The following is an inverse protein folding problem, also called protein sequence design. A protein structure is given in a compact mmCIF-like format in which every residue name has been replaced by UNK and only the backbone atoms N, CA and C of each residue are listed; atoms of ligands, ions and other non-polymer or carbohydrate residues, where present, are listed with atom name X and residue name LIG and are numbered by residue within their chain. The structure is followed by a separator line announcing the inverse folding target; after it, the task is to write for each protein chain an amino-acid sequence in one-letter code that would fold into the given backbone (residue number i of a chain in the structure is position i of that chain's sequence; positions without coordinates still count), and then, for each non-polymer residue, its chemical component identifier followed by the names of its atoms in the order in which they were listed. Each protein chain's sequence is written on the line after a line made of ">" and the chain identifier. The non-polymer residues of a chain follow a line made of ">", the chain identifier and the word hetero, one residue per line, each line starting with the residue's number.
data_IF_868983912517
#
_entry.id   IF_868983912517
#
_cell.length_a   1.000
_cell.length_b   1.000
_cell.length_c   1.000
_cell.angle_alpha   90.00
_cell.angle_beta   90.00
_cell.angle_gamma   90.00
#
_symmetry.space_group_name_H-M   'P 1'
#
loop_
_entity.id
_entity.type
_entity.pdbx_description
1 polymer ?
#
# COMPACT_ATOMS: atom_id res chain seq x y z
N UNK A 1 -31.32 33.43 1.09
CA UNK A 1 -29.76 32.42 0.48
C UNK A 1 -29.12 32.30 1.81
N UNK A 2 -29.24 31.44 2.80
CA UNK A 2 -28.24 30.74 3.78
C UNK A 2 -27.10 30.47 3.02
N UNK A 3 -25.43 31.28 3.20
CA UNK A 3 -24.35 30.13 2.92
C UNK A 3 -24.11 28.87 4.02
N UNK A 4 -24.12 28.32 3.82
CA UNK A 4 -23.57 26.86 5.08
C UNK A 4 -21.69 27.34 4.56
N UNK A 5 -21.45 28.10 5.52
CA UNK A 5 -19.49 27.87 5.96
C UNK A 5 -19.59 26.51 6.59
N UNK A 6 -18.69 25.54 5.72
CA UNK A 6 -18.00 24.28 5.51
C UNK A 6 -16.79 24.28 6.37
N UNK A 7 -16.54 24.72 7.67
CA UNK A 7 -15.51 24.99 9.14
C UNK A 7 -14.74 23.30 8.74
N UNK A 8 -13.87 23.54 7.56
CA UNK A 8 -12.95 21.91 7.62
C UNK A 8 -12.43 22.06 9.47
N UNK A 9 -13.06 20.98 10.16
CA UNK A 9 -11.96 20.61 11.48
C UNK A 9 -10.86 20.34 11.18
N UNK A 10 -9.64 21.02 11.63
CA UNK A 10 -8.43 20.21 11.11
C UNK A 10 -8.20 19.74 12.54
N UNK A 11 -8.07 18.33 12.26
CA UNK A 11 -7.81 17.13 13.40
C UNK A 11 -6.74 17.03 13.56
N UNK A 12 -6.59 18.08 15.17
CA UNK A 12 -5.16 17.75 15.29
C UNK A 12 -4.58 16.51 16.04
N UNK A 13 -5.63 15.07 16.15
CA UNK A 13 -4.86 14.27 15.85
C UNK A 13 -3.75 13.12 14.70
N UNK A 14 -3.09 12.85 15.42
CA UNK A 14 -1.37 12.29 14.90
C UNK A 14 -2.44 10.93 13.93
N UNK A 15 -2.49 10.94 12.50
CA UNK A 15 -2.93 10.19 11.69
C UNK A 15 -3.11 8.58 12.12
N UNK A 16 -3.74 7.67 12.34
CA UNK A 16 -3.94 6.58 12.70
C UNK A 16 -3.07 5.65 11.52
N UNK A 17 -1.98 5.83 11.44
CA UNK A 17 -1.04 4.55 10.73
C UNK A 17 -0.77 3.35 11.22
N UNK A 18 -1.25 2.22 10.57
CA UNK A 18 -0.75 0.86 11.04
C UNK A 18 0.01 0.11 10.18
N UNK A 19 1.20 -0.19 10.52
CA UNK A 19 1.77 -0.56 12.33
C UNK A 19 2.26 1.32 11.98
N UNK A 20 2.06 1.47 13.63
CA UNK A 20 2.76 2.86 14.00
C UNK A 20 3.91 3.15 13.62
N UNK A 21 4.52 4.37 13.00
CA UNK A 21 5.89 4.84 12.21
C UNK A 21 6.70 4.89 13.46
N UNK A 22 7.68 5.07 13.17
CA UNK A 22 9.21 5.39 14.02
C UNK A 22 8.69 6.80 14.52
N UNK A 23 8.59 7.47 13.49
CA UNK A 23 8.76 9.13 13.84
C UNK A 23 7.69 10.11 12.99
N UNK A 24 6.63 10.45 13.89
CA UNK A 24 5.27 10.95 12.95
C UNK A 24 5.53 12.41 13.20
N UNK A 25 5.34 13.50 12.92
CA UNK A 25 4.77 15.00 13.43
C UNK A 25 4.43 15.49 12.15
N UNK A 26 3.03 15.78 13.02
CA UNK A 26 1.65 17.10 11.98
C UNK A 26 2.35 17.89 12.11
N UNK A 27 2.33 18.56 10.55
CA UNK A 27 2.71 20.37 10.29
C UNK A 27 1.43 20.54 9.73
N UNK A 28 1.45 22.26 10.19
CA UNK A 28 -0.01 23.23 9.63
C UNK A 28 0.11 22.45 7.58
N UNK A 29 -1.15 22.61 7.67
CA UNK A 29 -1.42 22.52 6.32
C UNK A 29 -2.28 21.07 6.03
N UNK A 30 -2.33 20.91 4.44
CA UNK A 30 -2.88 19.51 4.19
C UNK A 30 -2.45 19.59 2.50
N UNK A 31 -2.13 18.40 2.63
CA UNK A 31 -2.19 17.85 1.18
C UNK A 31 -3.83 17.42 0.43
N UNK A 32 -3.98 17.73 -0.96
CA UNK A 32 -5.11 17.39 -1.86
C UNK A 32 -4.68 16.90 -2.48
N UNK A 33 -4.99 15.72 -3.12
CA UNK A 33 -4.87 14.58 -4.35
C UNK A 33 -6.30 15.55 -5.60
N UNK A 34 -5.68 15.90 -6.64
CA UNK A 34 -6.27 16.79 -7.60
C UNK A 34 -6.05 15.91 -9.24
N UNK A 35 -7.57 16.16 -10.17
CA UNK A 35 -6.85 15.61 -11.05
C UNK A 35 -5.42 16.24 -11.68
N UNK A 36 -5.12 17.17 -11.64
CA UNK A 36 -4.00 17.38 -12.35
C UNK A 36 -2.74 17.24 -11.46
N UNK A 37 -2.58 16.33 -10.70
CA UNK A 37 -1.47 16.01 -9.96
C UNK A 37 -0.76 14.72 -10.71
N UNK A 38 0.71 15.16 -10.39
CA UNK A 38 1.72 14.09 -11.12
C UNK A 38 2.06 13.22 -10.05
N UNK A 39 2.19 12.08 -10.52
CA UNK A 39 3.68 11.12 -10.55
C UNK A 39 4.80 11.42 -10.75
N UNK A 40 5.78 11.55 -9.77
CA UNK A 40 7.14 11.91 -10.04
C UNK A 40 8.04 10.89 -9.59
N UNK A 41 8.84 10.13 -10.74
CA UNK A 41 9.40 9.08 -9.99
C UNK A 41 11.06 9.47 -10.63
N UNK A 42 11.97 8.71 -10.16
CA UNK A 42 13.22 7.90 -10.34
C UNK A 42 12.94 7.23 -11.32
N UNK A 43 14.07 6.66 -12.62
CA UNK A 43 13.58 5.86 -13.37
C UNK A 43 13.78 4.46 -12.81
N UNK A 44 14.36 4.23 -11.66
CA UNK A 44 14.17 2.69 -11.23
C UNK A 44 12.85 2.41 -10.51
N UNK A 45 11.70 3.81 -9.89
CA UNK A 45 10.68 3.53 -9.46
C UNK A 45 9.47 4.39 -9.84
N UNK A 46 9.70 3.71 -11.45
CA UNK A 46 8.92 3.57 -12.37
C UNK A 46 7.49 2.94 -11.74
N UNK A 47 7.86 2.05 -12.16
CA UNK A 47 6.89 0.64 -11.88
C UNK A 47 5.66 1.07 -10.39
N UNK A 48 6.73 1.81 -9.32
CA UNK A 48 6.34 1.79 -8.17
C UNK A 48 5.19 3.32 -8.28
N UNK A 49 5.50 3.74 -9.08
CA UNK A 49 4.70 5.12 -9.23
C UNK A 49 3.54 4.79 -10.09
N UNK A 50 3.73 3.75 -11.26
CA UNK A 50 2.22 3.58 -11.85
C UNK A 50 1.49 2.00 -11.16
N UNK A 51 1.94 1.47 -10.21
CA UNK A 51 1.24 1.31 -8.91
C UNK A 51 0.72 1.90 -7.85
N UNK A 52 1.22 2.87 -7.61
CA UNK A 52 0.26 4.01 -6.91
C UNK A 52 -0.45 4.61 -7.59
N UNK A 53 -0.19 4.60 -8.90
CA UNK A 53 -1.63 5.49 -9.63
C UNK A 53 -2.64 4.13 -9.76
N UNK A 54 -2.56 3.00 -9.64
CA UNK A 54 -3.36 1.66 -9.83
C UNK A 54 -4.01 1.79 -8.25
N UNK A 55 -3.49 1.48 -7.46
CA UNK A 55 -4.28 1.82 -5.98
C UNK A 55 -5.21 3.37 -5.73
N UNK A 56 -4.64 4.16 -6.53
CA UNK A 56 -5.70 5.36 -6.45
C UNK A 56 -6.75 5.19 -7.51
N UNK A 57 -6.28 5.00 -8.34
CA UNK A 57 -7.32 4.81 -9.19
C UNK A 57 -9.01 4.37 -9.14
N UNK A 58 -8.90 3.02 -8.81
CA UNK A 58 -10.79 2.78 -8.66
C UNK A 58 -11.69 3.58 -7.60
N UNK A 59 -10.54 4.26 -6.62
CA UNK A 59 -11.82 5.11 -5.51
C UNK A 59 -11.78 6.39 -6.35
N UNK A 60 -10.71 7.08 -6.81
CA UNK A 60 -10.64 7.94 -6.77
C UNK A 60 -10.85 8.85 -8.51
N UNK A 61 -10.95 7.42 -9.22
CA UNK A 61 -11.18 8.07 -10.54
C UNK A 61 -10.29 8.55 -11.20
N UNK A 62 -9.05 9.15 -11.04
CA UNK A 62 -7.93 10.08 -11.03
C UNK A 62 -7.15 9.10 -11.94
N UNK A 63 -6.59 8.99 -13.35
CA UNK A 63 -5.52 8.82 -13.90
C UNK A 63 -4.23 9.37 -13.55
N UNK A 64 -3.39 9.41 -12.52
CA UNK A 64 -2.64 10.26 -12.46
C UNK A 64 -1.37 9.95 -13.45
N UNK A 65 -1.06 10.84 -13.84
CA UNK A 65 0.58 10.32 -14.97
C UNK A 65 1.49 10.41 -14.24
N UNK A 66 2.51 9.63 -14.36
CA UNK A 66 3.86 9.59 -14.19
C UNK A 66 4.99 9.53 -15.21
N UNK A 67 5.11 10.49 -14.82
CA UNK A 67 6.74 11.43 -15.12
C UNK A 67 8.22 11.01 -14.57
N UNK A 68 9.30 11.70 -14.93
CA UNK A 68 10.46 11.75 -14.17
C UNK A 68 10.62 13.06 -13.80
N UNK A 69 10.02 14.27 -14.24
CA UNK A 69 10.00 15.57 -13.80
C UNK A 69 8.76 16.30 -13.82
N UNK A 70 8.16 16.97 -13.18
CA UNK A 70 7.28 18.12 -13.56
C UNK A 70 7.49 19.30 -13.35
N UNK A 71 6.58 20.58 -14.28
CA UNK A 71 6.89 22.09 -14.25
C UNK A 71 6.58 22.26 -12.62
N UNK A 72 6.99 23.60 -12.59
CA UNK A 72 6.89 24.33 -11.79
C UNK A 72 5.56 24.71 -10.96
N UNK A 73 5.55 24.65 -9.90
CA UNK A 73 4.07 24.57 -9.21
C UNK A 73 2.61 23.12 -9.28
N UNK A 74 3.08 22.39 -10.29
CA UNK A 74 2.70 21.21 -10.07
C UNK A 74 2.36 20.74 -8.50
N UNK A 75 0.96 20.10 -8.68
CA UNK A 75 0.85 19.57 -7.18
C UNK A 75 1.62 17.72 -7.46
N UNK A 76 2.70 17.45 -6.58
CA UNK A 76 3.34 16.04 -6.99
C UNK A 76 3.07 15.25 -5.90
N UNK A 77 3.18 14.43 -6.06
CA UNK A 77 3.49 12.91 -5.35
C UNK A 77 5.41 12.26 -5.77
N UNK A 78 6.09 12.63 -4.75
CA UNK A 78 7.49 11.82 -6.13
C UNK A 78 8.07 11.07 -4.82
N UNK A 79 8.53 10.19 -5.84
CA UNK A 79 9.14 8.62 -5.26
C UNK A 79 10.41 9.09 -5.61
N UNK A 80 11.51 9.06 -4.61
CA UNK A 80 12.88 8.73 -4.83
C UNK A 80 13.94 8.16 -4.41
N UNK A 81 15.04 7.60 -4.76
CA UNK A 81 15.85 6.66 -3.87
C UNK A 81 17.03 7.73 -3.67
N UNK A 82 17.19 7.95 -2.33
CA UNK A 82 18.18 8.94 -1.19
C UNK A 82 19.23 7.68 -0.46
N UNK A 83 20.34 7.93 -1.55
CA UNK A 83 21.39 7.10 -0.49
C UNK A 83 22.03 7.21 0.95
N UNK A 84 21.42 8.68 1.01
CA UNK A 84 21.67 9.27 2.88
C UNK A 84 21.17 8.76 3.51
N UNK A 85 20.24 8.02 3.12
CA UNK A 85 18.70 7.07 4.14
C UNK A 85 19.19 5.76 4.21
N UNK A 86 20.26 5.45 4.05
CA UNK A 86 20.68 4.08 4.07
C UNK A 86 20.66 3.80 5.79
N UNK A 87 20.71 4.41 6.84
CA UNK A 87 21.29 4.29 8.40
C UNK A 87 19.31 3.55 8.43
N UNK A 88 18.00 3.87 7.39
CA UNK A 88 16.85 3.29 7.85
C UNK A 88 16.66 1.57 7.45
N UNK A 89 17.70 1.30 6.76
CA UNK A 89 17.42 0.06 5.67
C UNK A 89 16.90 -0.41 4.49
N UNK A 90 16.82 -1.27 4.04
CA UNK A 90 16.48 -1.28 2.62
C UNK A 90 14.76 -1.10 2.64
N UNK A 91 14.63 -1.60 4.14
CA UNK A 91 12.32 -1.32 4.06
C UNK A 91 12.00 0.28 4.54
N UNK A 92 13.38 0.88 5.03
CA UNK A 92 12.94 2.33 5.31
C UNK A 92 12.48 3.68 4.44
N UNK A 93 11.83 4.51 5.12
CA UNK A 93 11.79 5.65 4.53
C UNK A 93 11.09 6.87 5.21
N UNK A 94 11.55 7.91 4.57
CA UNK A 94 10.81 9.10 4.58
C UNK A 94 9.99 9.93 4.00
N UNK A 95 8.69 10.57 4.75
CA UNK A 95 7.77 10.83 4.13
C UNK A 95 6.99 12.02 4.70
N UNK A 96 7.71 13.30 3.73
CA UNK A 96 7.30 14.61 3.70
C UNK A 96 5.99 14.99 3.12
N UNK A 97 5.55 15.33 2.97
CA UNK A 97 3.84 15.47 3.00
C UNK A 97 3.83 17.41 3.54
N UNK A 98 3.35 18.19 2.52
CA UNK A 98 2.81 19.71 2.65
C UNK A 98 1.67 19.70 1.46
N UNK A 99 1.53 21.32 1.49
CA UNK A 99 0.42 21.61 0.72
C UNK A 99 0.14 21.33 -0.62
N UNK A 100 1.12 21.51 -1.74
CA UNK A 100 1.42 21.02 -2.39
C UNK A 100 2.32 20.27 -3.06
N UNK A 101 3.21 19.45 -2.49
CA UNK A 101 3.90 18.56 -2.48
C UNK A 101 4.00 17.50 -1.48
N UNK A 102 4.02 16.31 -2.12
CA UNK A 102 4.22 14.84 -1.31
C UNK A 102 5.19 14.02 -1.89
N UNK A 103 6.78 13.78 -0.63
CA UNK A 103 8.08 13.41 -1.34
C UNK A 103 8.14 12.13 -0.43
N UNK A 104 8.23 10.71 -0.93
CA UNK A 104 8.75 9.74 -0.35
C UNK A 104 9.99 9.35 -0.80
N UNK A 105 10.89 9.50 -0.18
CA UNK A 105 12.64 9.12 0.01
C UNK A 105 12.93 7.76 0.69
N UNK A 106 13.50 7.00 -0.10
CA UNK A 106 13.89 5.81 0.49
C UNK A 106 15.48 5.35 0.07
N UNK A 107 16.29 4.61 0.72
CA UNK A 107 17.35 4.13 -0.16
C UNK A 107 17.52 2.59 -0.80
N UNK A 108 16.57 1.61 -0.88
CA UNK A 108 16.06 1.01 -1.91
C UNK A 108 14.26 1.06 -2.24
N UNK A 109 14.05 0.25 -3.30
CA UNK A 109 12.73 0.48 -3.64
C UNK A 109 12.01 -0.07 -2.69
N UNK A 110 12.11 -1.11 -1.93
CA UNK A 110 11.17 -1.85 -0.58
C UNK A 110 10.89 -0.51 0.05
N UNK A 111 11.80 0.09 0.55
CA UNK A 111 11.58 1.20 1.43
C UNK A 111 10.28 2.55 1.09
N UNK A 112 10.42 2.75 -0.40
CA UNK A 112 9.34 3.81 -1.69
C UNK A 112 8.37 2.70 -1.41
N UNK A 113 7.92 1.55 -1.50
CA UNK A 113 6.94 0.71 -1.58
C UNK A 113 6.31 0.62 -0.41
N UNK A 114 7.24 0.51 1.12
CA UNK A 114 6.30 1.26 2.06
C UNK A 114 5.45 2.23 2.65
N UNK A 115 6.39 3.29 2.05
CA UNK A 115 5.82 4.65 2.05
C UNK A 115 4.90 5.39 1.37
N UNK A 116 4.59 4.04 0.48
CA UNK A 116 3.58 3.89 -0.43
C UNK A 116 1.99 3.69 0.41
N UNK A 117 2.59 2.79 1.06
CA UNK A 117 1.56 2.36 1.91
C UNK A 117 1.31 3.14 3.23
N UNK A 118 2.03 3.62 3.73
CA UNK A 118 1.73 4.60 4.69
C UNK A 118 0.85 6.03 3.97
N UNK A 119 1.46 6.35 2.94
CA UNK A 119 0.48 7.75 2.19
C UNK A 119 -0.83 7.24 2.15
N UNK A 120 -0.98 6.16 1.60
CA UNK A 120 -2.50 5.28 1.50
C UNK A 120 -3.11 5.48 2.30
N UNK A 121 -2.60 5.60 3.33
CA UNK A 121 -3.52 5.50 4.85
C UNK A 121 -3.48 6.64 5.50
N UNK A 122 -2.68 7.93 4.88
CA UNK A 122 -2.62 8.89 5.64
C UNK A 122 -4.22 9.71 4.41
N UNK A 123 -4.30 9.46 4.01
CA UNK A 123 -5.93 9.56 2.60
C UNK A 123 -7.16 9.10 3.62
N UNK A 124 -7.90 9.93 3.64
CA UNK A 124 -9.71 9.36 4.22
C UNK A 124 -9.55 7.85 3.85
N UNK A 125 -10.28 6.66 4.57
CA UNK A 125 -9.88 5.54 4.52
C UNK A 125 -10.75 5.21 3.13
N UNK A 126 -11.92 5.71 2.56
CA UNK A 126 -12.61 5.95 1.36
C UNK A 126 -11.51 5.66 0.43
N UNK A 127 -10.55 5.99 0.41
CA UNK A 127 -8.90 5.48 -1.32
C UNK A 127 -9.04 4.19 -0.96
N UNK A 128 -9.05 3.51 0.02
CA UNK A 128 -8.99 2.18 -0.41
C UNK A 128 -9.97 0.97 -0.77
N UNK A 129 -11.14 1.90 -1.21
CA UNK A 129 -12.41 1.48 -1.95
C UNK A 129 -11.93 1.05 -3.07
N UNK A 130 -12.32 -0.41 -3.90
CA UNK A 130 -12.00 -1.29 -5.48
C UNK A 130 -13.32 0.04 -6.43
N UNK A 131 -13.80 1.11 -5.77
CA UNK A 131 -14.99 1.31 -6.74
C UNK A 131 -14.75 3.05 -6.38
N UNK A 132 -15.18 3.55 -7.54
CA UNK A 132 -15.57 5.31 -7.52
C UNK A 132 -16.33 5.45 -6.34
N UNK A 133 -15.90 6.42 -5.42
CA UNK A 133 -16.10 7.01 -4.56
C UNK A 133 -16.59 8.47 -5.34
N UNK A 134 -17.91 9.19 -4.93
CA UNK A 134 -18.56 10.36 -5.53
C UNK A 134 -18.16 11.31 -4.06
N UNK A 135 -18.28 12.57 -4.61
CA UNK A 135 -18.02 13.60 -3.57
C UNK A 135 -16.88 13.66 -2.45
N UNK A 136 -15.81 13.03 -2.30
CA UNK A 136 -14.82 12.83 -1.53
C UNK A 136 -13.86 13.51 -1.99
N UNK A 137 -13.38 14.83 -0.85
CA UNK A 137 -11.99 15.46 -1.05
C UNK A 137 -11.13 14.66 -0.91
N UNK A 138 -9.76 14.02 -1.70
CA UNK A 138 -8.68 13.26 -1.28
C UNK A 138 -7.90 13.85 -0.39
N UNK A 139 -7.90 14.52 0.92
CA UNK A 139 -7.02 15.29 1.79
C UNK A 139 -6.81 14.59 2.69
N UNK A 140 -5.13 14.88 2.38
CA UNK A 140 -4.39 13.99 3.79
C UNK A 140 -3.67 15.70 4.86
N UNK A 141 -3.41 14.83 5.59
CA UNK A 141 -2.64 16.01 6.71
C UNK A 141 -1.27 16.26 5.90
N UNK A 142 -0.71 17.49 6.13
CA UNK A 142 0.64 17.77 5.80
C UNK A 142 1.28 17.21 7.23
N UNK A 143 2.63 16.62 6.83
CA UNK A 143 3.02 15.47 7.67
C UNK A 143 4.61 15.48 7.63
N UNK A 144 5.72 15.11 8.88
CA UNK A 144 7.05 14.26 8.13
C UNK A 144 6.87 13.35 8.91
N UNK A 145 7.64 12.47 8.41
CA UNK A 145 7.70 10.63 8.68
C UNK A 145 8.69 9.97 8.35
N UNK A 146 8.97 9.25 9.34
CA UNK A 146 10.43 8.71 9.24
C UNK A 146 10.06 7.09 9.81
N UNK A 147 10.37 6.48 9.24
CA UNK A 147 10.04 4.93 9.46
C UNK A 147 10.81 4.31 8.81
N UNK A 148 11.09 2.60 9.62
CA UNK A 148 11.80 1.39 9.34
C UNK A 148 11.29 0.23 10.20
N UNK A 149 11.12 -1.25 9.47
CA UNK A 149 11.06 -2.04 10.37
C UNK A 149 11.64 -2.38 11.76
N UNK A 150 11.09 -2.53 12.71
CA UNK A 150 12.05 -3.19 13.92
C UNK A 150 12.45 -4.54 13.87
N UNK A 151 11.84 -5.43 12.55
CA UNK A 151 12.27 -6.87 12.73
C UNK A 151 11.80 -6.73 11.11
N UNK A 152 13.22 -7.31 10.14
CA UNK A 152 13.50 -7.51 8.68
C UNK A 152 12.36 -9.35 8.62
N UNK A 153 11.77 -10.11 9.08
CA UNK A 153 10.83 -11.03 8.90
C UNK A 153 9.18 -10.52 9.38
N UNK A 154 8.61 -10.36 8.70
CA UNK A 154 7.21 -9.77 9.03
C UNK A 154 5.99 -10.76 7.99
N UNK A 155 5.97 -11.97 8.86
CA UNK A 155 5.09 -12.63 7.81
C UNK A 155 3.74 -12.87 8.43
N UNK A 156 3.08 -13.82 7.38
CA UNK A 156 1.88 -14.53 7.86
C UNK A 156 2.02 -16.26 7.12
N UNK A 157 1.31 -16.90 7.84
CA UNK A 157 1.29 -18.34 7.43
C UNK A 157 -0.18 -18.47 6.67
N UNK A 158 -0.47 -18.88 5.85
CA UNK A 158 -2.17 -19.22 5.19
C UNK A 158 -1.87 -21.07 4.79
N UNK A 159 -3.30 -21.40 5.41
CA UNK A 159 -3.40 -23.05 5.40
C UNK A 159 -4.54 -22.43 4.71
N UNK A 160 -3.97 -23.14 2.87
CA UNK A 160 -4.76 -23.19 2.14
C UNK A 160 -4.75 -25.29 1.51
N UNK A 161 -4.24 -26.20 2.53
CA UNK A 161 -4.22 -27.58 2.23
C UNK A 161 -5.76 -28.04 3.12
N UNK A 162 -5.68 -27.47 4.08
CA UNK A 162 -7.28 -28.09 5.05
C UNK A 162 -8.43 -27.31 4.38
N UNK A 163 -8.78 -26.09 4.18
CA UNK A 163 -9.52 -25.36 3.23
C UNK A 163 -9.14 -24.95 1.48
N UNK A 164 -9.36 -25.20 0.22
CA UNK A 164 -8.77 -24.60 -0.84
C UNK A 164 -9.09 -23.42 -0.82
N UNK A 165 -8.41 -21.91 -0.46
CA UNK A 165 -8.46 -20.90 -0.94
C UNK A 165 -8.46 -20.35 -2.34
N UNK A 166 -9.10 -20.18 -3.46
CA UNK A 166 -9.12 -19.57 -4.54
C UNK A 166 -8.28 -18.65 -4.51
N UNK A 167 -7.70 -18.46 -6.14
CA UNK A 167 -6.55 -17.56 -6.42
C UNK A 167 -6.65 -16.02 -5.71
N UNK A 168 -7.98 -15.51 -6.49
CA UNK A 168 -8.48 -13.86 -5.71
C UNK A 168 -8.54 -13.82 -4.65
N UNK A 169 -8.98 -14.73 -3.90
CA UNK A 169 -8.76 -15.00 -1.84
C UNK A 169 -7.13 -14.17 -1.92
N UNK A 170 -6.19 -15.35 -2.03
CA UNK A 170 -4.91 -15.00 -1.68
C UNK A 170 -4.42 -13.79 -1.80
N UNK A 171 -4.47 -13.62 -3.35
CA UNK A 171 -4.06 -11.85 -3.78
C UNK A 171 -4.68 -11.20 -3.04
N UNK A 172 -5.80 -11.07 -2.50
CA UNK A 172 -6.35 -10.13 -1.45
C UNK A 172 -5.68 -10.19 -0.04
N UNK A 173 -5.29 -11.05 0.23
CA UNK A 173 -4.36 -11.15 1.17
C UNK A 173 -3.02 -11.06 1.18
N UNK A 174 -3.00 -11.05 0.39
CA UNK A 174 -1.45 -10.38 -0.13
C UNK A 174 -1.39 -8.70 -0.27
N UNK A 175 -2.34 -8.31 -1.08
CA UNK A 175 -2.69 -6.61 -0.90
C UNK A 175 -2.69 -6.37 0.73
N UNK A 176 -3.51 -7.08 1.54
CA UNK A 176 -3.45 -6.84 3.26
C UNK A 176 -1.94 -6.51 3.43
N UNK A 177 -1.37 -7.70 3.43
CA UNK A 177 -0.30 -8.22 3.98
C UNK A 177 0.48 -6.64 3.78
N UNK A 178 0.45 -6.41 2.12
CA UNK A 178 1.45 -5.21 1.87
C UNK A 178 1.29 -4.14 2.43
N UNK A 179 -0.50 -4.10 2.48
CA UNK A 179 -0.90 -2.36 3.07
C UNK A 179 -0.37 -2.29 5.01
N UNK A 180 0.02 -3.22 5.40
CA UNK A 180 0.36 -3.01 6.73
C UNK A 180 1.51 -4.06 6.79
N UNK A 181 2.68 -3.84 5.77
CA UNK A 181 4.09 -3.97 5.82
C UNK A 181 4.31 -5.29 6.12
N UNK A 182 3.57 -6.04 5.80
CA UNK A 182 4.23 -7.61 6.29
C UNK A 182 4.90 -7.90 4.96
N UNK A 183 5.89 -8.62 4.79
CA UNK A 183 7.00 -9.12 3.53
C UNK A 183 6.69 -10.43 3.25
N UNK A 184 6.27 -11.22 4.40
CA UNK A 184 6.24 -12.74 4.04
C UNK A 184 5.02 -13.57 3.78
N UNK A 185 5.20 -14.25 2.96
CA UNK A 185 4.00 -15.46 2.75
C UNK A 185 4.08 -16.55 2.76
N UNK A 186 3.71 -17.53 3.89
CA UNK A 186 4.11 -18.98 3.90
C UNK A 186 2.87 -19.14 3.55
N UNK A 187 2.79 -20.56 2.40
CA UNK A 187 2.33 -20.99 1.70
C UNK A 187 1.99 -22.20 2.47
N UNK A 188 1.20 -22.78 3.19
CA UNK A 188 0.86 -24.21 3.65
C UNK A 188 0.24 -25.16 3.11
N UNK A 189 0.73 -25.38 1.41
CA UNK A 189 0.19 -26.08 0.62
C UNK A 189 0.10 -27.88 -0.02
N UNK A 190 0.20 -28.38 1.38
CA UNK A 190 0.21 -29.76 1.20
C UNK A 190 -0.39 -30.34 2.75
N UNK A 191 -1.14 -30.94 2.45
CA UNK A 191 -1.50 -32.14 4.57
C UNK A 191 -2.27 -32.85 4.14
N UNK A 192 -2.58 -33.72 4.98
CA UNK A 192 -3.38 -35.39 4.93
C UNK A 192 -5.29 -34.44 4.40
N UNK A 193 -5.35 -33.64 4.52
CA UNK A 193 -6.73 -33.40 3.79
C UNK A 193 -6.63 -32.31 2.15
N UNK A 194 -5.56 -32.45 1.78
CA UNK A 194 -5.17 -32.04 0.31
C UNK A 194 -3.76 -31.18 -0.39
N UNK A 195 -3.21 -31.88 -1.50
CA UNK A 195 -2.51 -31.03 -1.82
C UNK A 195 -2.84 -30.02 -3.16
N UNK A 196 -2.00 -28.92 -3.41
CA UNK A 196 -2.40 -27.86 -3.66
C UNK A 196 -1.55 -27.32 -4.65
N UNK A 197 -0.31 -27.65 -5.04
CA UNK A 197 0.29 -27.66 -6.11
C UNK A 197 0.46 -28.44 -7.16
N UNK A 198 0.31 -27.89 -8.60
CA UNK A 198 1.29 -28.46 -9.79
C UNK A 198 2.10 -29.68 -9.69
N UNK A 199 2.61 -30.87 -9.69
CA UNK A 199 3.96 -31.03 -10.12
C UNK A 199 3.49 -32.24 -10.98
N UNK A 200 3.97 -31.63 -12.11
CA UNK A 200 3.38 -32.32 -13.60
C UNK A 200 4.37 -33.78 -13.39
N UNK A 201 5.69 -34.31 -12.87
CA UNK A 201 5.94 -35.42 -12.63
C UNK A 201 4.87 -36.33 -11.83
N UNK A 202 4.08 -36.20 -10.95
CA UNK A 202 3.64 -36.67 -10.26
C UNK A 202 1.76 -36.65 -10.44
N UNK A 203 1.17 -36.52 -11.46
CA UNK A 203 0.15 -35.49 -12.00
C UNK A 203 -1.45 -36.32 -11.01
N UNK A 204 -1.13 -37.43 -10.20
CA UNK A 204 -2.29 -37.72 -9.48
C UNK A 204 -2.25 -37.23 -8.26
N UNK A 205 -1.30 -36.24 -7.55
CA UNK A 205 -1.06 -35.43 -6.37
C UNK A 205 -2.29 -34.35 -6.43
N UNK A 206 -2.50 -33.66 -8.11
CA UNK A 206 -3.91 -32.45 -8.07
C UNK A 206 -4.80 -33.42 -8.86
N UNK A 207 -4.99 -34.48 -9.31
CA UNK A 207 -6.16 -35.00 -10.38
C UNK A 207 -6.62 -35.49 -9.51
N UNK A 208 -5.94 -36.64 -8.10
CA UNK A 208 -6.81 -37.16 -7.12
C UNK A 208 -6.85 -36.40 -5.62
N UNK A 209 -5.17 -35.72 -5.29
CA UNK A 209 -4.80 -35.73 -3.85
C UNK A 209 -5.73 -34.07 -3.72
N UNK A 210 -6.30 -33.11 -4.59
CA UNK A 210 -6.58 -32.12 -4.48
C UNK A 210 -8.07 -32.08 -4.02
N UNK A 211 -8.83 -33.41 -3.73
CA UNK A 211 -10.09 -33.28 -3.28
C UNK A 211 -10.39 -34.37 -2.49
N UNK A 212 -11.32 -33.74 -1.65
CA UNK A 212 -11.79 -34.95 -0.59
C UNK A 212 -13.30 -34.99 -0.53
N UNK A 213 -14.08 -36.07 -0.38
CA UNK A 213 -15.31 -36.43 -0.21
C UNK A 213 -15.91 -35.75 0.75
N UNK A 214 -15.75 -35.41 2.10
CA UNK A 214 -15.91 -34.48 3.16
C UNK A 214 -14.66 -34.00 4.16
N UNK A 215 -15.04 -33.33 4.98
CA UNK A 215 -14.82 -32.97 6.12
C UNK A 215 -14.81 -33.78 7.25
N UNK A 216 -13.92 -34.51 7.88
CA UNK A 216 -14.10 -35.27 9.03
C UNK A 216 -14.27 -34.20 10.13
N UNK A 217 -15.24 -34.32 10.66
CA UNK A 217 -15.70 -33.85 12.19
C UNK A 217 -15.04 -34.75 13.19
N UNK A 218 -14.22 -34.64 13.75
CA UNK A 218 -13.86 -35.71 14.96
C UNK A 218 -14.31 -35.35 16.57
#
# INVERSE_FOLDING_TARGET
>A
MLAALAIALASDSVPAVVPRPAHVTVQPGAFTLRAGTVIVTDRALRALGELLGDYLFPATGLRLAVRTAAPAETHVISLRLDSSLARLGDEGYRLDAGPSRVAIRAYRAAGAFYGIQTLRQLFPTAILRQAKVEATAWTMPAVSIEDYPRFGWRGLLLDVARHFMPKEFVKKVIDLLALHKLNRLQLHLTDDQGWRIEIRRYPRLTRVGAWRRQTIVG
#
